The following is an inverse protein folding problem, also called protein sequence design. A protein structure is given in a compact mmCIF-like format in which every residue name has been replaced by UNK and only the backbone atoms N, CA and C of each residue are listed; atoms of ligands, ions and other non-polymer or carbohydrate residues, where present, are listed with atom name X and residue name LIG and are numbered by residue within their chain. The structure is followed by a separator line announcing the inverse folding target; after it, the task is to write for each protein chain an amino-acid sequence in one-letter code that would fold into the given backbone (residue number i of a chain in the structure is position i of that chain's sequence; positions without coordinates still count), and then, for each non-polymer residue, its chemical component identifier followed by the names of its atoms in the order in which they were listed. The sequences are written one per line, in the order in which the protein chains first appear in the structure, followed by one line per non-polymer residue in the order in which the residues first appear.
data_IF_401281089052
#
_entry.id   IF_401281089052
#
_cell.length_a   1.000
_cell.length_b   1.000
_cell.length_c   1.000
_cell.angle_alpha   90.00
_cell.angle_beta   90.00
_cell.angle_gamma   90.00
#
_symmetry.space_group_name_H-M   'P 1'
#
loop_
_entity.id
_entity.type
_entity.pdbx_description
1 polymer ?
#
# COMPACT_ATOMS: atom_id res chain seq x y z
N UNK A 1 -10.84 -9.29 -11.00
CA UNK A 1 -12.00 -8.43 -10.30
C UNK A 1 -13.69 -8.89 -10.77
N UNK A 2 -13.80 -8.65 -11.79
CA UNK A 2 -15.13 -9.35 -12.33
C UNK A 2 -15.55 -10.92 -12.03
N UNK A 3 -14.59 -11.27 -12.16
CA UNK A 3 -14.83 -12.83 -11.79
C UNK A 3 -15.08 -13.58 -10.54
N UNK A 4 -15.37 -13.36 -10.10
CA UNK A 4 -15.09 -13.65 -8.64
C UNK A 4 -16.01 -12.83 -7.57
N UNK A 5 -16.79 -11.39 -7.91
CA UNK A 5 -17.37 -10.74 -7.37
C UNK A 5 -16.72 -9.80 -6.06
N UNK A 6 -14.98 -9.47 -6.35
CA UNK A 6 -14.61 -8.16 -5.87
C UNK A 6 -14.79 -7.43 -5.83
N UNK A 7 -15.33 -6.35 -4.33
CA UNK A 7 -15.51 -4.87 -4.82
C UNK A 7 -14.16 -4.03 -4.96
N UNK A 8 -13.11 -4.24 -4.75
CA UNK A 8 -11.94 -3.86 -4.59
C UNK A 8 -10.68 -5.03 -4.77
N UNK A 9 -9.84 -3.59 -4.82
CA UNK A 9 -8.19 -4.35 -4.42
C UNK A 9 -7.50 -3.52 -3.28
N UNK A 10 -6.86 -4.49 -2.44
CA UNK A 10 -5.99 -4.54 -1.30
C UNK A 10 -4.65 -4.48 -1.93
N UNK A 11 -3.28 -3.26 -2.04
CA UNK A 11 -2.08 -3.85 -2.19
C UNK A 11 -1.12 -3.95 -0.82
N UNK A 12 -0.67 -5.28 -0.54
CA UNK A 12 0.18 -5.43 0.34
C UNK A 12 1.77 -5.36 -0.12
N UNK A 13 2.64 -4.35 0.11
CA UNK A 13 4.03 -3.94 -0.52
C UNK A 13 4.92 -4.22 0.63
N UNK A 14 5.36 -4.62 1.47
CA UNK A 14 6.15 -4.87 2.25
C UNK A 14 8.16 -4.87 2.15
N UNK A 15 8.64 -3.91 2.30
CA UNK A 15 8.15 -2.53 1.74
C UNK A 15 9.02 -1.59 0.85
N UNK A 16 8.31 -0.66 0.13
CA UNK A 16 8.87 0.29 -0.71
C UNK A 16 10.27 1.07 -0.10
N UNK A 17 11.44 0.28 -0.78
CA UNK A 17 12.76 0.37 -0.14
C UNK A 17 13.92 1.69 0.18
N UNK A 18 13.35 2.53 -0.96
CA UNK A 18 13.58 3.86 -1.71
C UNK A 18 12.48 4.72 -2.47
N UNK A 19 13.38 6.09 -2.67
CA UNK A 19 12.17 6.96 -3.09
C UNK A 19 11.83 6.82 -4.01
N UNK A 20 12.93 5.56 -5.21
CA UNK A 20 12.05 5.36 -6.58
C UNK A 20 11.24 3.84 -6.13
N UNK A 21 11.11 3.38 -5.68
CA UNK A 21 10.18 2.47 -5.64
C UNK A 21 8.93 3.18 -4.60
N UNK A 22 8.98 3.91 -3.99
CA UNK A 22 7.88 4.77 -3.12
C UNK A 22 7.06 5.61 -4.28
N UNK A 23 7.87 6.41 -5.65
CA UNK A 23 7.27 6.76 -6.86
C UNK A 23 6.75 5.55 -7.32
N UNK A 24 7.09 4.31 -7.59
CA UNK A 24 7.03 3.34 -8.38
C UNK A 24 5.68 3.12 -8.07
N UNK A 25 5.32 2.90 -6.19
CA UNK A 25 4.27 2.16 -5.66
C UNK A 25 2.89 3.31 -6.26
N UNK A 26 3.28 4.85 -5.87
CA UNK A 26 2.41 5.80 -6.72
C UNK A 26 1.70 5.35 -7.88
N UNK A 27 2.69 5.38 -8.44
CA UNK A 27 2.07 5.01 -10.29
C UNK A 27 1.53 3.73 -9.94
N UNK A 28 1.75 2.87 -9.38
CA UNK A 28 1.13 1.67 -9.58
C UNK A 28 -0.26 1.89 -9.24
N UNK A 29 -0.91 2.27 -8.16
CA UNK A 29 -1.64 2.73 -7.38
C UNK A 29 -2.42 3.39 -8.42
N UNK A 30 -2.01 4.43 -9.37
CA UNK A 30 -2.67 5.63 -9.55
C UNK A 30 -3.19 4.78 -10.99
N UNK A 31 -2.33 3.77 -11.48
CA UNK A 31 -2.50 2.89 -13.02
C UNK A 31 -3.88 1.93 -12.44
N UNK A 32 -4.47 1.60 -11.22
CA UNK A 32 -5.74 0.90 -10.75
C UNK A 32 -7.03 2.19 -10.88
N UNK A 33 -6.64 3.27 -10.93
CA UNK A 33 -7.83 4.53 -10.97
C UNK A 33 -8.32 4.33 -11.73
N UNK A 34 -8.31 3.78 -13.34
CA UNK A 34 -9.47 4.53 -14.85
C UNK A 34 -10.21 3.52 -14.61
N UNK A 35 -11.60 4.08 -14.49
CA UNK A 35 -12.88 4.01 -15.26
C UNK A 35 -13.86 3.49 -13.83
N UNK A 36 -14.25 2.42 -13.56
CA UNK A 36 -15.15 2.35 -12.30
C UNK A 36 -14.78 2.03 -11.33
N UNK A 37 -15.04 3.16 -10.40
CA UNK A 37 -14.45 2.82 -9.14
C UNK A 37 -14.25 1.96 -8.08
N UNK A 38 -13.51 1.15 -8.23
CA UNK A 38 -13.63 0.26 -7.01
C UNK A 38 -12.37 0.01 -5.84
N UNK A 39 -12.97 0.01 -4.83
CA UNK A 39 -12.46 0.15 -3.11
C UNK A 39 -10.54 0.19 -4.08
N UNK A 40 -10.07 0.76 -3.56
CA UNK A 40 -8.81 0.50 -3.13
C UNK A 40 -7.67 0.99 -1.87
N UNK A 41 -7.49 -0.01 -1.86
CA UNK A 41 -6.72 -0.05 -0.21
C UNK A 41 -5.31 -0.33 -0.41
N UNK A 42 -4.46 0.07 0.79
CA UNK A 42 -3.26 -0.59 1.35
C UNK A 42 -2.89 -0.72 2.38
N UNK A 43 -2.13 -1.58 2.68
CA UNK A 43 -2.02 -2.11 4.18
C UNK A 43 -0.63 -1.46 4.73
N UNK A 44 -0.29 -0.38 5.31
CA UNK A 44 0.64 0.59 5.41
C UNK A 44 1.47 0.19 6.44
N UNK A 45 2.64 0.48 6.50
CA UNK A 45 3.63 0.47 7.83
C UNK A 45 3.73 1.20 8.75
N UNK A 46 3.62 0.54 9.84
CA UNK A 46 3.73 1.19 11.10
C UNK A 46 4.94 1.52 11.92
N UNK A 47 6.34 1.62 11.18
CA UNK A 47 7.27 1.71 11.26
C UNK A 47 8.05 2.46 10.89
N UNK A 48 8.71 3.62 11.08
CA UNK A 48 8.77 4.95 11.03
C UNK A 48 9.86 4.98 9.64
N UNK A 49 10.85 4.16 9.66
CA UNK A 49 11.77 3.97 8.64
C UNK A 49 11.11 3.25 7.42
N UNK A 50 9.74 2.92 7.26
CA UNK A 50 9.20 2.47 6.25
C UNK A 50 8.12 3.42 5.59
N UNK A 51 7.27 4.15 6.82
CA UNK A 51 6.49 5.19 5.73
C UNK A 51 6.98 6.74 6.25
N UNK A 52 8.13 7.02 6.44
CA UNK A 52 9.07 8.00 5.61
C UNK A 52 9.69 7.93 4.57
N UNK A 53 9.91 7.00 4.08
CA UNK A 53 10.30 6.71 2.51
C UNK A 53 8.63 6.87 1.53
N UNK A 54 7.82 6.93 2.00
CA UNK A 54 6.34 7.32 1.76
C UNK A 54 5.57 8.74 1.30
N UNK A 55 5.43 9.28 0.20
CA UNK A 55 4.43 10.14 -0.20
C UNK A 55 3.45 9.74 0.04
N UNK A 56 3.30 9.80 1.41
CA UNK A 56 1.62 9.65 2.44
C UNK A 56 0.51 10.70 1.90
N UNK A 57 1.22 12.18 1.18
CA UNK A 57 0.03 12.71 0.43
C UNK A 57 -0.42 12.43 -0.43
N UNK A 58 0.57 12.04 -1.64
CA UNK A 58 0.22 11.75 -2.75
C UNK A 58 -0.86 10.31 -2.58
N UNK A 59 -0.19 9.38 -2.32
CA UNK A 59 -0.82 8.32 -1.71
C UNK A 59 -2.20 8.54 -1.45
N UNK A 60 -2.84 8.87 -0.40
CA UNK A 60 -4.11 9.35 0.16
C UNK A 60 -4.82 10.36 -0.70
N UNK A 61 -4.56 10.35 -1.96
CA UNK A 61 -5.01 11.06 -3.07
C UNK A 61 -5.52 10.46 -3.64
N UNK A 62 -5.12 9.11 -3.96
CA UNK A 62 -5.13 7.88 -4.88
C UNK A 62 -6.34 6.86 -4.09
N UNK A 63 -5.42 6.52 -2.92
CA UNK A 63 -6.15 5.18 -2.19
C UNK A 63 -7.74 5.50 -1.56
N UNK A 64 -8.49 4.84 -0.75
CA UNK A 64 -9.46 4.72 0.06
C UNK A 64 -9.10 4.99 1.24
N UNK A 65 -8.44 3.50 1.90
CA UNK A 65 -7.92 3.74 2.99
C UNK A 65 -6.77 3.38 3.63
N UNK A 66 -6.16 3.51 4.27
CA UNK A 66 -4.60 2.81 4.30
C UNK A 66 -5.17 1.50 6.00
N UNK A 67 -4.87 0.89 5.85
CA UNK A 67 -4.82 -0.38 6.89
C UNK A 67 -3.90 -0.30 7.58
N UNK A 68 -3.73 0.24 8.67
CA UNK A 68 -2.51 -0.22 9.41
C UNK A 68 -1.57 -0.65 10.25
N UNK A 69 -0.47 -1.53 9.67
CA UNK A 69 0.06 -2.88 10.12
C UNK A 69 0.17 -2.46 11.73
N UNK A 70 -0.47 -2.13 12.69
CA UNK A 70 -0.10 -2.32 14.08
C UNK A 70 0.57 -3.22 14.76
N UNK A 71 1.26 -3.96 14.47
CA UNK A 71 1.61 -5.43 14.99
C UNK A 71 2.70 -5.70 14.23
N UNK A 72 2.98 -7.14 14.64
CA UNK A 72 4.42 -7.78 14.87
C UNK A 72 5.59 -6.55 15.00
N UNK A 73 5.62 -6.00 16.14
CA UNK A 73 6.06 -4.91 16.63
C UNK A 73 7.74 -5.79 17.07
N UNK A 74 7.86 -6.95 17.84
CA UNK A 74 8.25 -7.96 18.23
C UNK A 74 8.22 -9.24 17.74
N UNK A 75 9.13 -9.81 17.57
CA UNK A 75 9.20 -11.52 17.12
C UNK A 75 10.37 -11.91 16.80
N UNK A 76 10.58 -13.25 16.58
CA UNK A 76 11.70 -13.73 16.04
C UNK A 76 11.47 -13.58 14.57
N UNK A 77 12.47 -13.11 13.64
CA UNK A 77 12.90 -12.58 12.88
C UNK A 77 13.52 -14.32 12.67
N UNK A 78 12.77 -15.14 11.65
CA UNK A 78 13.37 -16.08 11.01
C UNK A 78 13.47 -15.63 9.87
N UNK A 79 14.56 -15.51 9.42
CA UNK A 79 15.58 -15.15 8.41
C UNK A 79 14.74 -16.24 7.19
N UNK A 80 13.98 -16.30 6.06
CA UNK A 80 14.55 -17.11 4.99
C UNK A 80 14.82 -17.13 4.23
#
# INVERSE_FOLDING_TARGET
MKDWGFGGIGINWEYPADEREAENFALLLAAYSPGYHFLLTIASPAGQAHYEELDLQKISGIVDNFYLMAYDYSGVRVAG
#
